data_IF_860972973425
#
_entry.id   IF_860972973425
#
_cell.length_a   1.000
_cell.length_b   1.000
_cell.length_c   1.000
_cell.angle_alpha   90.00
_cell.angle_beta   90.00
_cell.angle_gamma   90.00
#
_symmetry.space_group_name_H-M   'P 1'
#
loop_
_entity.id
_entity.type
_entity.pdbx_description
1 polymer ?
#
# COMPACT_ATOMS: atom_id res chain seq x y z
N UNK A 1 0.27 -57.89 -21.97
CA UNK A 1 -0.09 -57.60 -20.43
C UNK A 1 0.66 -56.95 -19.89
N UNK A 2 1.98 -56.73 -19.53
CA UNK A 2 2.57 -56.12 -19.02
C UNK A 2 3.35 -54.49 -19.40
N UNK A 3 3.30 -54.59 -20.44
CA UNK A 3 3.52 -52.73 -21.58
C UNK A 3 1.87 -52.24 -21.00
N UNK A 4 1.00 -52.73 -21.45
CA UNK A 4 -0.53 -52.39 -21.03
C UNK A 4 -0.42 -51.65 -19.34
N UNK A 5 -0.31 -52.22 -18.20
CA UNK A 5 0.03 -51.87 -17.24
C UNK A 5 0.77 -51.09 -16.91
N UNK A 6 1.73 -50.73 -17.47
CA UNK A 6 2.85 -49.50 -17.24
C UNK A 6 2.39 -48.40 -17.98
N UNK A 7 1.45 -48.37 -19.22
CA UNK A 7 0.94 -47.15 -19.69
C UNK A 7 0.29 -46.84 -18.83
N UNK A 8 -0.97 -47.68 -18.57
CA UNK A 8 -1.90 -46.89 -17.36
C UNK A 8 -1.52 -46.64 -16.49
N UNK A 9 -0.38 -46.61 -15.70
CA UNK A 9 -0.11 -46.43 -14.77
C UNK A 9 0.75 -44.78 -14.88
N UNK A 10 1.15 -44.96 -15.88
CA UNK A 10 1.94 -43.47 -16.27
C UNK A 10 0.57 -42.87 -16.74
N UNK A 11 -0.24 -43.10 -17.27
CA UNK A 11 -1.57 -42.27 -17.53
C UNK A 11 -2.25 -41.70 -15.98
N UNK A 12 -2.57 -42.25 -15.44
CA UNK A 12 -2.64 -42.41 -13.76
C UNK A 12 -1.81 -41.22 -12.69
N UNK A 13 -0.37 -41.19 -13.01
CA UNK A 13 0.45 -40.02 -12.56
C UNK A 13 0.83 -38.89 -13.41
N UNK A 14 0.35 -39.51 -14.44
CA UNK A 14 0.12 -37.97 -15.43
C UNK A 14 -1.11 -37.07 -14.87
N UNK A 15 -2.08 -37.78 -14.61
CA UNK A 15 -3.58 -37.23 -14.04
C UNK A 15 -3.28 -36.60 -12.97
N UNK A 16 -2.83 -37.24 -12.13
CA UNK A 16 -2.52 -37.19 -10.39
C UNK A 16 -1.62 -35.62 -10.92
N UNK A 17 -0.82 -35.54 -11.29
CA UNK A 17 0.09 -34.30 -11.32
C UNK A 17 -0.14 -33.34 -12.08
N UNK A 18 -1.08 -33.60 -13.23
CA UNK A 18 -2.06 -32.77 -13.87
C UNK A 18 -3.24 -31.75 -12.76
N UNK A 19 -3.70 -32.16 -11.82
CA UNK A 19 -4.85 -31.95 -11.25
C UNK A 19 -3.83 -31.13 -10.08
N UNK A 20 -2.61 -31.18 -9.66
CA UNK A 20 -1.66 -30.92 -8.56
C UNK A 20 -1.25 -29.28 -9.29
N UNK A 21 -1.78 -29.35 -10.48
CA UNK A 21 -1.08 -28.26 -11.22
C UNK A 21 -1.54 -27.01 -11.34
N UNK A 22 -2.60 -27.65 -11.25
CA UNK A 22 -4.01 -26.87 -11.96
C UNK A 22 -4.59 -26.15 -10.63
N UNK A 23 -4.77 -27.25 -9.42
CA UNK A 23 -4.91 -26.55 -8.15
C UNK A 23 -4.11 -25.86 -7.58
N UNK A 24 -2.58 -25.82 -7.99
CA UNK A 24 -2.08 -25.03 -7.32
C UNK A 24 -1.89 -23.53 -7.87
N UNK A 25 -2.16 -23.45 -9.15
CA UNK A 25 -2.14 -22.70 -10.25
C UNK A 25 -3.83 -21.84 -9.89
N UNK A 26 -4.55 -22.63 -9.68
CA UNK A 26 -6.34 -21.95 -9.22
C UNK A 26 -5.89 -21.18 -7.90
N UNK A 27 -5.62 -22.23 -6.84
CA UNK A 27 -5.57 -21.82 -5.51
C UNK A 27 -4.28 -20.94 -5.05
N UNK A 28 -3.11 -20.94 -5.80
CA UNK A 28 -2.08 -20.64 -5.83
C UNK A 28 -1.52 -19.22 -6.05
N UNK A 29 -1.40 -19.22 -7.33
CA UNK A 29 -1.58 -18.55 -8.33
C UNK A 29 -2.72 -17.25 -8.55
N UNK A 30 -3.50 -17.33 -8.25
CA UNK A 30 -4.91 -16.57 -9.01
C UNK A 30 -6.13 -16.43 -7.77
N UNK A 31 -5.36 -17.15 -6.46
CA UNK A 31 -6.24 -16.77 -5.66
C UNK A 31 -7.96 -17.07 -5.45
N UNK A 32 -8.26 -17.91 -6.71
CA UNK A 32 -9.60 -17.69 -6.43
C UNK A 32 -10.31 -19.39 -5.51
N UNK A 33 -9.53 -19.74 -4.85
CA UNK A 33 -10.49 -20.54 -3.50
C UNK A 33 -10.42 -19.76 -2.56
N UNK A 34 -11.63 -19.30 -1.99
CA UNK A 34 -11.64 -18.42 -0.90
C UNK A 34 -11.32 -19.05 0.08
N UNK A 35 -10.84 -18.60 0.93
CA UNK A 35 -10.83 -19.06 2.81
C UNK A 35 -11.67 -18.47 3.17
N UNK A 36 -12.44 -19.68 4.24
CA UNK A 36 -13.74 -19.40 4.58
C UNK A 36 -13.30 -17.89 5.54
N UNK A 37 -14.33 -17.34 5.54
CA UNK A 37 -14.51 -15.88 6.14
C UNK A 37 -15.04 -16.39 7.33
N UNK A 38 -14.08 -16.16 8.47
CA UNK A 38 -14.62 -16.45 9.85
C UNK A 38 -15.31 -14.80 10.23
N UNK A 39 -16.81 -15.15 9.81
CA UNK A 39 -17.68 -14.03 10.07
C UNK A 39 -17.98 -14.33 11.84
N UNK A 40 -16.99 -13.35 12.73
CA UNK A 40 -17.60 -13.03 14.10
C UNK A 40 -18.67 -12.21 14.03
N UNK A 41 -19.76 -13.11 14.58
CA UNK A 41 -20.91 -12.73 14.70
C UNK A 41 -20.77 -12.35 16.06
N UNK A 42 -20.66 -11.14 16.32
CA UNK A 42 -20.95 -10.33 17.89
C UNK A 42 -22.40 -10.31 17.95
N UNK A 43 -23.12 -11.05 18.65
CA UNK A 43 -24.16 -11.30 19.25
C UNK A 43 -24.39 -10.14 20.10
N UNK A 44 -24.70 -8.93 19.54
CA UNK A 44 -25.51 -7.83 20.75
C UNK A 44 -26.57 -8.57 21.77
N UNK A 45 -26.29 -8.84 22.97
CA UNK A 45 -27.94 -9.42 23.18
C UNK A 45 -28.51 -8.41 23.72
N UNK A 46 -29.60 -7.89 23.08
CA UNK A 46 -30.32 -6.64 23.57
C UNK A 46 -31.21 -7.33 24.46
N UNK A 47 -30.91 -7.18 25.96
CA UNK A 47 -31.07 -7.10 26.95
C UNK A 47 -31.59 -5.29 27.40
N UNK A 48 -33.49 -5.77 27.00
CA UNK A 48 -34.88 -4.93 27.59
C UNK A 48 -34.79 -4.53 29.15
N UNK A 49 -33.91 -3.40 28.99
CA UNK A 49 -34.45 -2.77 30.77
C UNK A 49 -35.36 -1.86 30.80
N UNK A 50 -36.73 -1.86 31.38
CA UNK A 50 -37.82 -2.05 31.89
C UNK A 50 -36.86 -0.25 32.14
N UNK A 51 -37.76 0.79 32.22
CA UNK A 51 -37.45 1.59 32.73
C UNK A 51 -37.53 2.49 34.14
N UNK A 52 -36.46 2.27 34.96
CA UNK A 52 -36.62 2.98 36.45
C UNK A 52 -36.56 4.30 36.46
N UNK A 53 -37.68 4.99 36.88
CA UNK A 53 -38.09 6.78 37.25
C UNK A 53 -37.40 6.93 38.20
N UNK A 54 -36.09 7.41 38.53
CA UNK A 54 -35.37 7.62 39.55
C UNK A 54 -34.87 8.66 39.41
N UNK A 55 -35.40 9.79 40.60
CA UNK A 55 -35.27 11.04 40.43
C UNK A 55 -33.69 11.52 40.98
N UNK A 56 -33.07 11.74 40.15
CA UNK A 56 -31.73 12.11 40.03
C UNK A 56 -31.58 13.71 40.09
N UNK A 57 -31.04 14.20 41.54
CA UNK A 57 -30.67 15.34 41.97
C UNK A 57 -29.51 15.42 41.37
N UNK A 58 -29.66 16.72 40.44
CA UNK A 58 -28.39 17.09 39.25
C UNK A 58 -27.07 17.08 40.56
N UNK A 59 -25.71 16.55 40.30
CA UNK A 59 -24.73 17.37 40.48
C UNK A 59 -23.78 17.92 39.99
N UNK A 60 -24.15 18.88 40.51
CA UNK A 60 -23.02 20.21 39.22
C UNK A 60 -21.36 19.65 39.54
N UNK A 61 -21.15 19.27 38.36
CA UNK A 61 -20.18 18.78 37.91
C UNK A 61 -19.54 20.23 37.88
N UNK A 62 -18.99 20.66 38.04
CA UNK A 62 -17.87 21.72 38.05
C UNK A 62 -16.67 20.73 36.15
N UNK A 63 -17.05 21.92 35.13
CA UNK A 63 -16.48 21.39 33.76
C UNK A 63 -14.94 21.97 34.34
N UNK A 64 -14.10 21.20 34.95
CA UNK A 64 -12.83 21.45 34.48
C UNK A 64 -12.28 21.25 32.75
N UNK A 65 -11.99 21.87 32.39
CA UNK A 65 -11.78 22.61 30.90
C UNK A 65 -11.02 21.65 30.54
N UNK A 66 -11.69 20.40 30.30
CA UNK A 66 -10.53 19.36 29.48
C UNK A 66 -9.80 20.42 28.49
N UNK A 67 -8.74 21.07 28.39
CA UNK A 67 -7.50 20.92 27.47
C UNK A 67 -7.50 19.83 26.81
N UNK A 68 -8.13 19.44 25.32
CA UNK A 68 -8.31 18.34 24.55
C UNK A 68 -6.88 19.25 23.66
N UNK A 69 -5.24 18.88 24.26
CA UNK A 69 -4.04 19.23 23.32
C UNK A 69 -4.64 18.88 22.35
N UNK A 70 -5.38 19.31 21.27
CA UNK A 70 -4.77 18.60 19.98
C UNK A 70 -3.84 18.14 19.15
N UNK A 71 -3.37 16.56 19.46
CA UNK A 71 -1.79 16.38 19.22
C UNK A 71 -1.80 16.04 17.62
N UNK A 72 -1.74 17.74 16.91
CA UNK A 72 -1.39 17.82 15.84
C UNK A 72 -0.47 16.29 15.27
N UNK A 73 -1.07 15.47 14.87
CA UNK A 73 -0.21 14.53 14.41
C UNK A 73 0.64 15.01 13.53
N UNK A 74 2.03 14.97 13.43
CA UNK A 74 2.84 15.46 12.80
C UNK A 74 3.54 14.39 11.36
N UNK A 75 2.98 15.49 10.41
CA UNK A 75 2.52 14.71 8.69
C UNK A 75 3.64 15.54 8.13
N UNK A 76 4.64 14.89 7.87
CA UNK A 76 5.85 15.73 6.45
C UNK A 76 5.42 15.51 5.25
N UNK A 77 4.55 16.01 4.13
CA UNK A 77 4.90 16.00 3.20
C UNK A 77 6.33 16.27 2.50
N UNK A 78 6.66 15.41 1.67
CA UNK A 78 8.29 15.39 0.79
C UNK A 78 7.93 16.40 -0.37
N UNK A 79 9.14 16.83 -0.90
CA UNK A 79 8.80 17.37 -2.50
C UNK A 79 8.43 16.08 -3.82
N UNK A 80 7.35 16.68 -4.33
CA UNK A 80 6.91 15.37 -5.33
C UNK A 80 8.18 15.45 -6.56
N UNK A 81 8.66 14.20 -6.54
CA UNK A 81 9.84 13.81 -7.47
C UNK A 81 9.01 13.40 -9.31
N UNK A 82 9.55 14.45 -10.35
CA UNK A 82 9.28 14.19 -11.53
C UNK A 82 9.79 13.20 -12.36
N UNK A 83 9.53 11.73 -13.34
CA UNK A 83 10.31 11.11 -14.38
C UNK A 83 10.04 11.52 -15.70
N UNK A 84 10.74 11.41 -16.13
CA UNK A 84 11.30 10.82 -17.86
C UNK A 84 10.06 9.65 -18.19
N UNK A 85 9.80 9.69 -19.34
CA UNK A 85 9.12 8.92 -20.43
C UNK A 85 10.42 7.78 -20.16
N UNK A 86 9.90 6.33 -19.70
CA UNK A 86 11.09 4.83 -20.33
C UNK A 86 11.64 5.23 -19.39
N UNK A 87 12.43 6.16 -18.42
CA UNK A 87 13.65 6.17 -17.61
C UNK A 87 13.01 5.93 -15.80
N UNK A 88 13.80 5.29 -15.24
CA UNK A 88 14.04 5.33 -13.81
C UNK A 88 14.86 6.45 -12.91
N UNK A 89 15.08 7.11 -14.02
CA UNK A 89 15.88 8.66 -13.44
C UNK A 89 14.97 9.69 -13.02
N UNK A 90 15.08 10.69 -12.10
CA UNK A 90 14.65 12.09 -11.60
C UNK A 90 14.73 12.64 -12.69
N UNK A 91 14.10 13.81 -12.90
CA UNK A 91 14.16 14.98 -13.34
C UNK A 91 15.04 15.92 -12.56
N UNK A 92 15.13 16.27 -11.85
CA UNK A 92 15.38 17.32 -10.67
C UNK A 92 16.34 16.14 -9.31
N UNK A 93 17.49 16.09 -9.37
CA UNK A 93 18.28 15.67 -8.22
C UNK A 93 18.30 16.26 -7.60
N UNK A 94 18.11 17.95 -7.31
CA UNK A 94 18.17 18.32 -5.88
C UNK A 94 17.05 18.35 -5.68
N UNK A 95 15.93 18.20 -5.86
CA UNK A 95 14.17 17.93 -5.33
C UNK A 95 14.74 16.68 -3.94
N UNK A 96 15.17 15.27 -5.19
CA UNK A 96 15.61 14.00 -4.24
C UNK A 96 16.39 14.36 -3.40
N UNK A 97 17.59 15.13 -3.44
CA UNK A 97 18.84 15.18 -2.55
C UNK A 97 18.58 15.66 -1.09
N UNK A 98 17.17 16.96 -1.44
CA UNK A 98 16.56 17.81 -0.26
C UNK A 98 15.39 16.46 0.36
N UNK A 99 15.03 15.86 -0.40
CA UNK A 99 13.67 14.43 0.12
C UNK A 99 14.54 13.97 1.15
N UNK A 100 15.96 13.35 0.83
CA UNK A 100 16.35 12.66 1.60
C UNK A 100 16.96 13.24 3.00
N UNK A 101 17.20 14.53 2.83
CA UNK A 101 17.67 15.24 3.95
C UNK A 101 16.58 15.44 5.06
N UNK A 102 15.20 15.96 4.77
CA UNK A 102 14.63 15.98 5.37
C UNK A 102 13.36 15.07 6.01
N UNK A 103 13.62 13.80 4.65
CA UNK A 103 12.78 12.61 5.91
C UNK A 103 13.63 11.84 6.77
N UNK A 104 15.10 12.01 6.43
CA UNK A 104 16.01 11.59 7.98
C UNK A 104 16.17 12.15 8.89
N UNK A 105 16.17 13.62 9.12
CA UNK A 105 15.67 14.46 10.24
C UNK A 105 14.35 14.42 10.72
N UNK A 106 13.55 14.30 10.25
CA UNK A 106 12.00 14.21 10.48
C UNK A 106 11.62 12.74 11.29
N UNK A 107 12.29 11.41 10.54
CA UNK A 107 12.05 10.63 10.84
C UNK A 107 13.28 10.04 12.27
N UNK A 108 14.67 10.96 12.54
CA UNK A 108 15.14 10.85 13.84
C UNK A 108 14.44 11.80 14.94
N UNK A 109 13.86 12.52 14.57
CA UNK A 109 12.86 13.05 15.34
C UNK A 109 11.67 12.57 16.21
N UNK A 110 10.74 11.50 14.81
CA UNK A 110 9.88 10.96 15.11
C UNK A 110 9.71 9.20 14.82
N UNK A 111 10.09 8.52 16.37
CA UNK A 111 10.63 7.37 16.05
C UNK A 111 9.82 6.45 15.37
N UNK A 112 8.04 6.97 15.93
CA UNK A 112 6.95 6.06 15.59
C UNK A 112 6.44 5.96 13.83
N UNK A 113 7.02 6.96 13.29
CA UNK A 113 6.59 7.21 11.99
C UNK A 113 7.72 7.03 10.92
N UNK A 114 6.34 6.17 9.87
CA UNK A 114 6.93 5.91 8.59
C UNK A 114 7.12 6.60 7.59
N UNK A 115 7.95 6.41 6.00
CA UNK A 115 7.84 6.96 5.12
C UNK A 115 7.25 6.35 3.80
N UNK A 116 6.11 7.00 3.42
CA UNK A 116 5.49 6.06 2.29
C UNK A 116 5.88 6.54 1.31
N UNK A 117 6.45 5.54 -0.06
CA UNK A 117 6.96 6.02 -0.93
C UNK A 117 5.84 5.46 -2.22
N UNK A 118 4.69 6.58 -2.77
CA UNK A 118 3.93 6.38 -3.87
C UNK A 118 4.56 6.42 -5.38
N UNK A 119 4.54 5.44 -6.03
CA UNK A 119 5.12 5.41 -7.85
C UNK A 119 4.04 5.55 -8.41
N UNK A 120 4.00 6.45 -9.89
CA UNK A 120 2.28 7.21 -10.61
C UNK A 120 3.03 6.90 -12.08
N UNK A 121 2.20 6.87 -12.55
CA UNK A 121 2.24 6.53 -13.74
C UNK A 121 1.40 7.37 -15.05
N UNK A 122 1.89 7.90 -16.34
CA UNK A 122 1.00 8.40 -16.89
C UNK A 122 0.28 6.74 -17.83
N UNK A 123 -1.21 7.06 -18.10
CA UNK A 123 -1.79 6.32 -19.19
C UNK A 123 -1.00 5.26 -20.83
N UNK A 124 0.26 5.76 -20.85
CA UNK A 124 0.13 5.57 -22.22
C UNK A 124 1.24 4.26 -22.17
N UNK A 125 1.18 3.28 -21.18
CA UNK A 125 1.76 2.29 -21.21
C UNK A 125 0.63 1.39 -21.67
N UNK A 126 0.34 0.76 -22.47
CA UNK A 126 -0.91 -0.40 -23.14
C UNK A 126 -0.39 -1.94 -22.51
N UNK A 127 0.53 -2.06 -22.29
CA UNK A 127 1.29 -3.15 -22.02
C UNK A 127 0.33 -3.58 -20.12
N UNK A 128 -0.31 -2.72 -19.71
CA UNK A 128 -1.12 -3.06 -18.42
C UNK A 128 0.09 -2.77 -17.29
N UNK A 129 1.32 -2.98 -17.21
CA UNK A 129 2.46 -2.80 -16.51
C UNK A 129 2.63 -1.13 -15.88
N UNK A 130 1.68 -0.46 -15.68
CA UNK A 130 1.85 0.67 -15.23
C UNK A 130 1.81 0.38 -13.83
N UNK A 131 1.51 -0.26 -13.20
CA UNK A 131 1.51 -0.84 -11.51
C UNK A 131 3.20 -1.01 -11.21
N UNK A 132 3.42 -1.74 -12.05
CA UNK A 132 4.81 -1.85 -11.85
C UNK A 132 6.38 -0.93 -12.41
N UNK A 133 5.94 -0.32 -13.15
CA UNK A 133 6.89 0.68 -13.78
C UNK A 133 6.45 1.98 -12.96
N UNK A 134 5.42 2.03 -11.95
CA UNK A 134 5.20 2.78 -10.69
C UNK A 134 6.41 2.35 -9.60
N UNK A 135 5.65 1.25 -9.03
CA UNK A 135 6.65 0.46 -8.10
C UNK A 135 7.95 0.27 -8.12
N UNK A 136 8.45 0.90 -9.50
CA UNK A 136 9.92 0.40 -9.91
C UNK A 136 10.88 1.98 -9.38
N UNK A 137 9.77 2.45 -9.88
CA UNK A 137 10.27 4.21 -9.42
C UNK A 137 10.20 4.35 -8.01
N UNK A 138 9.10 3.91 -7.19
CA UNK A 138 9.21 3.62 -6.04
C UNK A 138 10.51 3.22 -5.03
N UNK A 139 10.86 2.32 -5.63
CA UNK A 139 11.64 1.23 -5.45
C UNK A 139 13.32 2.06 -5.45
N UNK A 140 13.45 2.51 -6.68
CA UNK A 140 14.31 3.40 -7.24
C UNK A 140 14.73 4.58 -5.73
N UNK A 141 14.17 5.01 -5.43
CA UNK A 141 13.75 6.42 -4.91
C UNK A 141 13.91 5.72 -3.17
N UNK A 142 13.35 4.82 -2.64
CA UNK A 142 13.80 3.86 -1.46
C UNK A 142 15.34 3.37 -1.44
N UNK A 143 15.63 3.00 -2.34
CA UNK A 143 17.27 2.39 -2.88
C UNK A 143 18.43 3.99 -2.37
N UNK A 144 17.75 4.76 -2.88
CA UNK A 144 18.53 6.43 -2.78
C UNK A 144 18.60 6.74 -1.41
N UNK A 145 17.38 7.05 -0.89
CA UNK A 145 17.01 7.25 0.56
C UNK A 145 17.51 6.73 1.77
N UNK A 146 17.56 5.37 1.29
CA UNK A 146 18.52 4.27 2.35
C UNK A 146 19.93 4.61 2.32
N UNK A 147 20.48 5.18 0.98
CA UNK A 147 22.21 5.34 0.62
C UNK A 147 22.32 6.43 1.21
N UNK A 148 21.08 7.30 1.78
CA UNK A 148 21.28 8.87 2.61
C UNK A 148 21.36 8.63 3.44
N UNK A 149 21.23 6.88 4.38
CA UNK A 149 21.14 7.09 5.60
C UNK A 149 19.38 7.52 6.42
N UNK A 150 18.24 6.89 5.22
CA UNK A 150 17.07 6.90 5.90
C UNK A 150 17.26 5.45 6.24
N UNK A 151 16.56 4.96 7.72
CA UNK A 151 16.06 3.42 7.86
C UNK A 151 15.59 2.87 7.09
N UNK A 152 15.66 1.71 6.50
CA UNK A 152 15.03 0.90 5.54
C UNK A 152 13.50 0.10 6.18
N UNK A 153 13.84 -0.32 7.65
CA UNK A 153 12.80 -0.47 8.14
C UNK A 153 11.43 0.65 8.31
N UNK A 154 11.52 1.90 7.89
CA UNK A 154 10.67 2.85 8.25
C UNK A 154 10.74 3.12 7.00
N UNK A 155 10.55 2.57 5.82
CA UNK A 155 10.58 3.01 4.33
C UNK A 155 9.38 2.13 4.35
N UNK A 156 8.15 2.35 3.22
CA UNK A 156 7.13 1.43 2.59
C UNK A 156 6.63 1.98 1.50
N UNK A 157 7.08 1.17 0.32
CA UNK A 157 6.86 1.42 -1.24
C UNK A 157 5.65 1.04 -1.92
N UNK A 158 5.05 2.01 -2.43
CA UNK A 158 3.70 1.55 -2.81
C UNK A 158 3.95 1.89 -4.43
N UNK A 159 2.94 1.66 -5.34
CA UNK A 159 2.38 1.99 -6.65
C UNK A 159 0.54 2.07 -6.51
N UNK A 160 0.33 2.84 -7.44
CA UNK A 160 -1.28 3.47 -8.11
C UNK A 160 -0.94 3.42 -9.13
N UNK A 161 0.10 2.94 -10.17
CA UNK A 161 0.12 2.98 -11.48
C UNK A 161 -0.27 4.35 -12.24
N UNK A 162 -1.24 3.93 -13.36
CA UNK A 162 -2.25 5.12 -13.90
C UNK A 162 -3.38 5.62 -13.00
N UNK A 163 -3.84 5.06 -11.86
CA UNK A 163 -4.87 5.13 -11.68
C UNK A 163 -5.43 6.31 -11.01
N UNK A 164 -4.69 7.15 -10.25
CA UNK A 164 -4.80 8.65 -9.85
C UNK A 164 -3.72 9.64 -10.64
N UNK A 165 -4.54 10.04 -11.53
CA UNK A 165 -3.57 11.12 -12.15
C UNK A 165 -3.62 12.49 -11.74
N UNK A 166 -2.54 12.91 -11.61
CA UNK A 166 -2.42 14.72 -10.80
C UNK A 166 -2.87 15.32 -12.16
N UNK A 167 -3.09 15.05 -13.12
CA UNK A 167 -2.94 16.01 -14.48
C UNK A 167 -4.02 15.06 -16.08
N UNK A 168 -4.62 15.95 -16.55
CA UNK A 168 -5.47 15.32 -17.86
C UNK A 168 -4.14 14.67 -18.62
N UNK A 169 -4.26 13.49 -19.14
CA UNK A 169 -3.12 12.20 -19.39
C UNK A 169 -3.67 12.52 -21.09
N UNK A 170 -4.52 13.25 -21.45
CA UNK A 170 -4.20 13.80 -23.27
C UNK A 170 -3.59 14.72 -23.43
N UNK A 171 -2.85 15.23 -22.60
CA UNK A 171 -1.72 16.18 -22.63
C UNK A 171 -0.50 15.13 -22.59
N UNK A 172 0.68 16.42 -23.02
CA UNK A 172 1.96 15.92 -22.96
C UNK A 172 2.62 16.47 -21.42
N UNK A 173 1.96 17.77 -21.37
CA UNK A 173 2.27 18.38 -20.03
C UNK A 173 1.87 17.38 -18.71
N UNK A 174 0.48 17.35 -18.91
CA UNK A 174 -0.47 16.28 -17.57
C UNK A 174 0.20 14.75 -17.91
N UNK A 175 0.79 14.49 -18.71
CA UNK A 175 1.99 12.83 -18.80
C UNK A 175 2.79 13.13 -17.96
N UNK A 176 3.36 14.35 -18.48
CA UNK A 176 4.68 14.31 -17.23
C UNK A 176 4.40 15.00 -16.04
N UNK A 177 3.69 15.10 -15.57
CA UNK A 177 3.03 15.38 -13.97
C UNK A 177 2.64 14.54 -13.04
N UNK A 178 1.67 13.39 -14.36
CA UNK A 178 1.71 12.18 -14.14
C UNK A 178 2.78 11.01 -13.72
N UNK A 179 4.00 11.26 -14.46
CA UNK A 179 4.84 10.31 -14.00
C UNK A 179 5.75 10.68 -13.03
N UNK A 180 5.20 10.52 -11.52
CA UNK A 180 5.96 11.26 -10.27
C UNK A 180 6.05 9.87 -9.32
N UNK A 181 6.43 10.38 -7.95
CA UNK A 181 6.47 9.77 -7.10
C UNK A 181 6.52 10.73 -5.92
N UNK A 182 5.09 10.50 -5.18
CA UNK A 182 5.20 11.02 -3.87
C UNK A 182 5.96 10.54 -2.72
N UNK A 183 6.04 11.41 -1.41
CA UNK A 183 7.00 11.21 -0.50
C UNK A 183 6.16 11.50 0.72
N UNK A 184 5.59 11.12 1.52
CA UNK A 184 4.58 11.52 2.85
C UNK A 184 5.18 10.26 4.01
N UNK A 185 5.35 11.50 5.19
CA UNK A 185 6.16 10.75 6.37
C UNK A 185 4.62 11.24 7.45
N UNK A 186 4.50 9.48 8.06
CA UNK A 186 3.20 10.04 9.40
C UNK A 186 3.71 9.29 9.72
#
# INVERSE_FOLDING_TARGET
>A
MYLMKQIIIGLLVFFVWLGISIYWYVCGIKDLCEKPKTEVTILVQEEIREPIEEEIEEPVIQLEEIVIEEHKESVLELPTLYFLFEVSSVKNVDDMINASKLAREFLSENPNKILYITGYTCNLDRTGKNYQVGMDRAIAIKSYMVSKGVPENRIVTMSKGADEPAANNNTREGRMLNRRVEMLAR
#
